data_IF_556350567527
#
_entry.id   IF_556350567527
#
_cell.length_a   1.000
_cell.length_b   1.000
_cell.length_c   1.000
_cell.angle_alpha   90.00
_cell.angle_beta   90.00
_cell.angle_gamma   90.00
#
_symmetry.space_group_name_H-M   'P 1'
#
loop_
_entity.id
_entity.type
_entity.pdbx_description
1 polymer ?
#
# COMPACT_ATOMS: atom_id res chain seq x y z
N UNK A 1 14.28 -4.58 -12.61
CA UNK A 1 13.85 -3.03 -11.98
C UNK A 1 15.21 -3.03 -11.10
N UNK A 2 15.47 -1.80 -11.23
CA UNK A 2 16.75 -1.42 -10.21
C UNK A 2 16.27 -1.25 -8.93
N UNK A 3 15.37 -1.03 -8.25
CA UNK A 3 14.66 -1.17 -7.00
C UNK A 3 13.65 -1.50 -6.89
N UNK A 4 13.24 -2.30 -5.54
CA UNK A 4 12.08 -2.62 -5.40
C UNK A 4 11.71 -1.80 -4.03
N UNK A 5 10.49 -1.21 -3.90
CA UNK A 5 10.38 -0.64 -2.56
C UNK A 5 9.22 -1.50 -2.23
N UNK A 6 8.99 -1.37 -0.92
CA UNK A 6 8.52 -2.13 -0.14
C UNK A 6 7.05 -1.03 0.73
N UNK A 7 6.14 -1.45 0.00
CA UNK A 7 5.08 -0.55 0.96
C UNK A 7 4.76 -1.75 2.23
N UNK A 8 4.73 -0.84 3.62
CA UNK A 8 4.29 -1.18 4.36
C UNK A 8 3.25 -0.23 5.20
N UNK A 9 2.72 -1.07 6.21
CA UNK A 9 1.60 -0.07 6.99
C UNK A 9 2.05 -0.46 8.87
N UNK A 10 1.64 1.13 9.16
CA UNK A 10 1.98 0.55 10.71
C UNK A 10 0.66 0.18 11.34
N UNK A 11 0.55 -0.90 12.21
CA UNK A 11 -0.23 -1.16 13.31
C UNK A 11 -0.85 -0.73 14.23
N UNK A 12 0.24 0.42 14.52
CA UNK A 12 0.08 1.69 16.11
C UNK A 12 -0.02 2.49 15.38
N UNK A 13 -0.34 3.12 14.06
CA UNK A 13 -0.06 4.39 13.62
C UNK A 13 -0.98 5.19 14.11
N UNK A 14 -1.71 4.85 15.21
CA UNK A 14 -2.77 5.30 15.98
C UNK A 14 -2.08 6.47 17.19
N UNK A 15 -0.62 5.58 17.66
CA UNK A 15 0.38 6.53 18.08
C UNK A 15 0.64 7.85 17.83
N UNK A 16 0.53 7.98 16.53
CA UNK A 16 0.83 9.47 15.67
C UNK A 16 0.25 10.19 15.25
N UNK A 17 -1.46 9.87 15.85
CA UNK A 17 -2.80 10.76 15.99
C UNK A 17 -2.39 12.42 16.62
N UNK A 18 -1.87 12.49 17.73
CA UNK A 18 -1.46 13.65 18.55
C UNK A 18 -0.74 14.55 17.33
N UNK A 19 0.04 13.93 17.08
CA UNK A 19 0.61 14.63 15.94
C UNK A 19 -0.11 15.02 14.44
N UNK A 20 -0.53 14.38 14.27
CA UNK A 20 -1.00 13.88 12.72
C UNK A 20 -2.55 14.26 12.33
N UNK A 21 -3.14 14.50 13.27
CA UNK A 21 -4.65 14.83 13.74
C UNK A 21 -5.10 15.52 15.02
N UNK A 22 -4.67 16.84 15.23
CA UNK A 22 -4.71 17.07 16.40
C UNK A 22 -5.82 18.29 17.18
N UNK A 23 -6.74 17.91 15.89
CA UNK A 23 -7.83 18.55 15.94
C UNK A 23 -9.30 17.40 16.90
N UNK A 24 -8.91 16.16 16.68
CA UNK A 24 -9.42 15.18 17.49
C UNK A 24 -8.14 14.76 18.63
N UNK A 25 -8.15 15.21 19.80
CA UNK A 25 -7.29 14.38 20.61
C UNK A 25 -7.61 13.29 21.38
N UNK A 26 -8.89 12.59 20.94
CA UNK A 26 -9.26 10.86 21.46
C UNK A 26 -9.37 10.37 20.07
N UNK A 27 -8.66 11.01 18.63
CA UNK A 27 -8.71 10.03 17.40
C UNK A 27 -8.09 8.66 17.67
N UNK A 28 -7.26 8.46 18.80
CA UNK A 28 -6.39 7.19 18.94
C UNK A 28 -7.25 6.08 19.61
N UNK A 29 -8.16 6.62 20.32
CA UNK A 29 -9.26 5.74 20.73
C UNK A 29 -10.14 5.40 19.81
N UNK A 30 -10.20 5.65 18.71
CA UNK A 30 -11.21 5.46 17.54
C UNK A 30 -10.81 4.06 17.23
N UNK A 31 -9.49 4.05 16.83
CA UNK A 31 -8.34 2.74 16.18
C UNK A 31 -8.29 1.77 17.19
N UNK A 32 -7.67 2.04 18.31
CA UNK A 32 -6.65 1.26 19.25
C UNK A 32 -7.69 -0.06 20.74
N UNK A 33 -9.37 0.24 19.88
CA UNK A 33 -10.22 -0.40 20.71
C UNK A 33 -10.00 -2.32 20.71
N UNK A 34 -9.09 -2.53 19.40
CA UNK A 34 -9.09 -3.80 19.33
C UNK A 34 -8.20 -4.09 17.89
N UNK A 35 -7.25 -5.28 17.54
CA UNK A 35 -6.33 -5.15 16.95
C UNK A 35 -7.02 -5.15 15.61
N UNK A 36 -8.08 -5.72 15.26
CA UNK A 36 -9.05 -5.91 13.68
C UNK A 36 -9.07 -4.66 13.38
N UNK A 37 -10.05 -3.61 14.34
CA UNK A 37 -10.05 -2.13 13.78
C UNK A 37 -8.58 -1.45 13.45
N UNK A 38 -7.60 -1.55 14.27
CA UNK A 38 -6.49 -1.21 13.71
C UNK A 38 -5.55 -1.69 12.49
N UNK A 39 -5.78 -3.02 12.40
CA UNK A 39 -5.31 -3.56 11.12
C UNK A 39 -6.17 -2.89 9.75
N UNK A 40 -7.49 -2.98 10.34
CA UNK A 40 -8.50 -2.74 8.72
C UNK A 40 -8.31 -1.04 8.43
N UNK A 41 -7.98 -0.69 8.86
CA UNK A 41 -7.93 1.06 8.58
C UNK A 41 -6.29 0.88 8.28
N UNK A 42 -5.17 0.25 8.93
CA UNK A 42 -3.81 0.65 8.29
C UNK A 42 -3.27 -0.07 7.30
N UNK A 43 -3.95 -1.01 6.86
CA UNK A 43 -3.94 -1.94 5.73
C UNK A 43 -4.35 -1.19 4.07
N UNK A 44 -5.63 -0.74 5.20
CA UNK A 44 -6.98 0.40 3.61
C UNK A 44 -5.66 1.47 3.70
N UNK A 45 -5.32 2.23 4.56
CA UNK A 45 -4.65 3.39 4.20
C UNK A 45 -2.86 3.11 3.32
N UNK A 46 -2.63 2.26 4.12
CA UNK A 46 -1.26 1.79 3.35
C UNK A 46 -1.58 1.67 2.48
N UNK A 47 -2.37 0.87 1.97
CA UNK A 47 -2.65 -0.02 -0.14
C UNK A 47 -3.00 1.31 -0.48
N UNK A 48 -3.96 2.55 0.13
CA UNK A 48 -4.07 4.26 -0.96
C UNK A 48 -2.69 4.71 -1.15
N UNK A 49 -2.23 5.18 0.16
CA UNK A 49 -0.85 5.48 0.10
C UNK A 49 -0.22 4.94 -1.11
N UNK A 50 0.28 3.90 -1.17
CA UNK A 50 1.08 2.73 -1.89
C UNK A 50 0.46 2.65 -3.21
N UNK A 51 -0.71 3.24 -3.37
CA UNK A 51 -1.48 3.27 -4.48
C UNK A 51 -1.11 5.23 -5.52
N UNK A 52 -1.05 5.67 -4.72
CA UNK A 52 -0.66 7.02 -4.83
C UNK A 52 0.80 7.20 -5.31
N UNK A 53 1.95 6.36 -4.52
CA UNK A 53 3.62 6.06 -4.94
C UNK A 53 3.17 5.74 -6.39
N UNK A 54 2.62 4.36 -6.59
CA UNK A 54 2.84 4.01 -8.16
C UNK A 54 2.03 4.79 -8.76
N UNK A 55 1.13 5.89 -8.74
CA UNK A 55 0.88 6.77 -9.98
C UNK A 55 2.04 7.83 -9.88
N UNK A 56 2.34 8.44 -9.03
CA UNK A 56 3.75 9.52 -9.17
C UNK A 56 4.53 9.09 -9.34
N UNK A 57 5.47 7.83 -9.18
CA UNK A 57 6.44 7.12 -10.14
C UNK A 57 5.92 6.89 -11.59
N UNK A 58 4.68 6.28 -12.23
CA UNK A 58 4.43 6.44 -13.19
C UNK A 58 4.24 7.90 -14.26
N UNK A 59 3.74 9.48 -13.65
CA UNK A 59 3.84 10.75 -13.78
C UNK A 59 5.50 10.97 -13.65
N UNK A 60 6.64 10.34 -13.55
CA UNK A 60 8.01 10.62 -13.74
C UNK A 60 8.48 9.84 -14.53
N UNK A 61 7.86 8.91 -14.91
CA UNK A 61 8.38 8.55 -15.81
C UNK A 61 8.80 7.09 -15.34
N UNK A 62 8.51 6.40 -14.66
CA UNK A 62 9.02 5.31 -14.45
C UNK A 62 8.05 4.03 -14.67
N UNK A 63 8.03 2.64 -14.99
CA UNK A 63 7.05 1.29 -14.92
C UNK A 63 7.28 0.91 -13.52
N UNK A 64 6.20 0.37 -12.87
CA UNK A 64 5.49 0.22 -11.83
C UNK A 64 5.47 -1.15 -11.79
N UNK A 65 5.71 -2.34 -11.42
CA UNK A 65 5.28 -3.35 -11.20
C UNK A 65 5.19 -3.75 -9.90
N UNK A 66 3.70 -3.68 -9.58
CA UNK A 66 3.18 -4.12 -7.81
C UNK A 66 2.59 -5.74 -7.88
N UNK A 67 3.54 -6.31 -6.92
CA UNK A 67 2.93 -7.62 -6.47
C UNK A 67 2.93 -8.10 -5.11
N UNK A 68 1.93 -8.70 -5.09
CA UNK A 68 1.55 -9.45 -3.43
C UNK A 68 1.55 -10.36 -3.59
N UNK A 69 2.29 -11.39 -4.68
CA UNK A 69 2.96 -12.90 -4.58
C UNK A 69 3.78 -13.06 -4.19
N UNK A 70 4.18 -12.81 -2.53
CA UNK A 70 5.24 -12.92 -2.06
C UNK A 70 5.25 -13.64 -0.03
N UNK A 71 5.71 -13.69 0.38
CA UNK A 71 6.30 -14.33 2.04
C UNK A 71 6.17 -12.51 2.88
N UNK A 72 5.40 -12.37 2.80
CA UNK A 72 4.87 -11.62 4.38
C UNK A 72 5.66 -11.72 5.35
N UNK A 73 5.79 -12.85 5.92
CA UNK A 73 6.46 -13.10 7.00
C UNK A 73 8.10 -12.63 7.33
N UNK A 74 8.65 -13.45 6.19
CA UNK A 74 10.10 -13.33 5.45
C UNK A 74 9.94 -12.33 5.84
N UNK A 75 9.21 -11.40 4.78
CA UNK A 75 9.65 -9.63 4.49
C UNK A 75 9.79 -9.03 5.86
N UNK A 76 8.67 -9.47 6.74
CA UNK A 76 8.54 -8.52 8.10
C UNK A 76 9.35 -9.04 8.94
N UNK A 77 10.24 -10.05 8.61
CA UNK A 77 11.37 -10.23 9.58
C UNK A 77 12.49 -9.81 9.58
N UNK A 78 12.92 -9.82 8.00
CA UNK A 78 14.00 -8.96 7.28
C UNK A 78 13.86 -7.54 7.29
N UNK A 79 13.05 -6.78 7.28
CA UNK A 79 12.89 -5.73 6.74
C UNK A 79 12.03 -4.51 7.96
N UNK A 80 11.46 -5.74 8.93
CA UNK A 80 10.36 -4.60 10.09
C UNK A 80 10.06 -5.19 11.02
N UNK A 81 11.65 -6.18 11.37
CA UNK A 81 11.93 -6.68 12.80
C UNK A 81 11.87 -5.58 13.98
N UNK A 82 11.16 -5.72 14.67
CA UNK A 82 11.34 -4.93 16.32
C UNK A 82 10.24 -3.55 15.86
N UNK A 83 9.53 -3.75 15.03
CA UNK A 83 8.58 -2.52 14.49
C UNK A 83 7.02 -3.06 14.56
N UNK A 84 6.06 -2.24 14.05
CA UNK A 84 4.71 -2.48 14.51
C UNK A 84 4.37 -2.51 12.94
N UNK A 85 5.60 -2.46 12.19
CA UNK A 85 4.92 -2.30 10.65
C UNK A 85 5.11 -3.53 10.10
N UNK A 86 3.87 -4.04 9.17
CA UNK A 86 3.62 -4.66 8.21
C UNK A 86 3.42 -4.41 6.97
N UNK A 87 4.15 -5.88 6.40
CA UNK A 87 4.39 -5.49 4.59
C UNK A 87 2.84 -5.70 4.03
N UNK A 88 2.62 -4.94 2.65
CA UNK A 88 1.28 -4.54 2.11
C UNK A 88 1.75 -5.68 0.62
N UNK A 89 2.18 -4.79 0.36
CA UNK A 89 2.91 -4.86 -1.36
C UNK A 89 4.46 -5.00 -1.57
N UNK A 90 4.69 -4.95 -2.57
CA UNK A 90 5.87 -4.62 -3.35
C UNK A 90 5.72 -4.18 -4.18
N UNK A 91 6.86 -2.99 -4.94
CA UNK A 91 6.82 -2.62 -5.84
C UNK A 91 7.84 -2.22 -6.45
N UNK A 92 8.09 -2.91 -7.71
CA UNK A 92 9.43 -3.29 -8.67
C UNK A 92 9.50 -1.69 -9.42
N UNK A 93 10.54 -0.68 -8.99
CA UNK A 93 10.36 0.50 -10.11
C UNK A 93 11.40 0.46 -11.01
N UNK A 94 11.41 1.06 -11.95
CA UNK A 94 12.52 1.28 -13.40
C UNK A 94 11.75 1.19 -14.55
N UNK A 95 12.57 0.99 -15.51
CA UNK A 95 12.62 1.31 -17.16
C UNK A 95 12.28 -0.07 -17.73
N UNK A 96 11.07 -0.64 -17.87
CA UNK A 96 10.46 -1.58 -18.63
C UNK A 96 11.31 -1.51 -20.47
N UNK A 97 11.66 -2.58 -20.44
CA UNK A 97 11.96 -3.14 -21.87
C UNK A 97 11.06 -2.92 -23.05
N UNK A 98 10.73 -1.86 -23.65
CA UNK A 98 9.64 -1.53 -24.62
C UNK A 98 9.36 -3.11 -24.94
N UNK A 99 10.54 -3.91 -25.88
CA UNK A 99 10.16 -5.32 -26.85
C UNK A 99 9.68 -6.41 -25.71
N UNK A 100 9.57 -6.41 -24.17
CA UNK A 100 9.34 -7.29 -23.39
C UNK A 100 7.91 -7.17 -22.98
N UNK A 101 7.77 -5.50 -22.96
CA UNK A 101 6.04 -5.76 -22.56
C UNK A 101 4.98 -5.98 -23.30
N UNK A 102 3.67 -6.63 -22.72
CA UNK A 102 2.82 -6.77 -23.39
C UNK A 102 1.86 -5.92 -23.53
N UNK A 103 0.49 -6.00 -24.77
CA UNK A 103 -0.66 -4.78 -24.32
C UNK A 103 -0.96 -4.69 -23.30
N UNK A 104 -2.06 -3.82 -23.23
CA UNK A 104 -2.63 -3.72 -21.91
C UNK A 104 -3.45 -4.59 -22.10
N UNK A 105 -3.61 -5.83 -21.27
CA UNK A 105 -4.95 -6.52 -20.78
C UNK A 105 -6.05 -6.23 -20.87
N UNK A 106 -7.06 -6.89 -20.91
CA UNK A 106 -8.43 -6.37 -20.83
C UNK A 106 -8.92 -5.88 -19.82
N UNK A 107 -9.64 -5.18 -19.99
CA UNK A 107 -10.44 -4.92 -18.31
C UNK A 107 -12.26 -4.67 -18.62
N UNK A 108 -12.81 -5.19 -17.29
CA UNK A 108 -14.46 -4.69 -17.37
C UNK A 108 -14.66 -3.60 -17.75
N UNK A 109 -15.70 -3.87 -18.97
CA UNK A 109 -16.59 -2.39 -19.35
C UNK A 109 -17.14 -1.81 -18.13
N UNK A 110 -17.75 -0.59 -18.23
CA UNK A 110 -18.66 -0.21 -16.90
C UNK A 110 -19.69 -0.80 -16.73
N UNK A 111 -20.37 -1.12 -17.78
CA UNK A 111 -21.62 -1.92 -17.05
C UNK A 111 -21.65 -3.37 -16.69
N UNK A 112 -20.10 -4.20 -16.91
CA UNK A 112 -19.54 -5.04 -16.11
C UNK A 112 -19.64 -4.88 -14.58
N UNK A 113 -18.96 -3.59 -14.64
CA UNK A 113 -17.92 -3.68 -13.24
C UNK A 113 -19.02 -2.81 -11.91
N UNK A 114 -20.05 -1.73 -12.50
CA UNK A 114 -20.52 -0.98 -12.39
C UNK A 114 -22.34 -0.57 -12.13
N UNK A 115 -22.74 -0.63 -11.11
CA UNK A 115 -24.62 -0.55 -11.21
C UNK A 115 -25.23 0.98 -10.95
N UNK A 116 -26.00 1.32 -11.67
CA UNK A 116 -26.37 2.70 -10.98
C UNK A 116 -27.89 2.16 -10.20
N UNK A 117 -28.04 2.50 -9.01
CA UNK A 117 -28.80 2.55 -7.76
C UNK A 117 -29.54 3.55 -7.82
#
# INVERSE_FOLDING_TARGET
APVTALIGYDLHFYDQLGKLFPNAPDAASWFNKDEQTAFTNAFRNGTLQGAYLILAARALGLDCGPMSGFDNAKVDELFFAGTNVKSNFLCNLGYGDPKGVYPRNPRLSFDEACRIV
#
